data_IF_902463101456
#
_entry.id   IF_902463101456
#
_cell.length_a   1.000
_cell.length_b   1.000
_cell.length_c   1.000
_cell.angle_alpha   90.00
_cell.angle_beta   90.00
_cell.angle_gamma   90.00
#
_symmetry.space_group_name_H-M   'P 1'
#
loop_
_entity.id
_entity.type
_entity.pdbx_description
1 polymer ?
#
# COMPACT_ATOMS: atom_id res chain seq x y z
N UNK A 1 -5.41 20.14 -3.69
CA UNK A 1 -4.34 19.95 -2.44
C UNK A 1 -4.39 18.42 -2.57
N UNK A 2 -4.14 17.55 -3.87
CA UNK A 2 -3.96 16.55 -4.57
C UNK A 2 -2.35 16.37 -4.99
N UNK A 3 -1.38 17.64 -4.91
CA UNK A 3 0.15 16.89 -4.77
C UNK A 3 1.43 17.17 -3.71
N UNK A 4 2.38 16.64 -3.76
CA UNK A 4 3.48 17.43 -2.90
C UNK A 4 3.81 19.12 -2.95
N UNK A 5 3.73 19.79 -4.27
CA UNK A 5 4.08 20.91 -4.24
C UNK A 5 3.07 21.70 -3.25
N UNK A 6 1.88 20.94 -3.57
CA UNK A 6 0.71 21.98 -2.82
C UNK A 6 0.62 22.07 -1.14
N UNK A 7 1.29 20.24 -0.68
CA UNK A 7 1.42 20.47 0.41
C UNK A 7 2.78 20.75 1.44
N UNK A 8 3.82 20.98 0.91
CA UNK A 8 5.08 21.75 0.75
C UNK A 8 5.24 23.11 0.74
N UNK A 9 4.48 23.62 0.00
CA UNK A 9 3.83 25.50 -0.06
C UNK A 9 3.21 25.51 1.00
N UNK A 10 1.77 24.91 1.66
CA UNK A 10 1.41 25.27 2.80
C UNK A 10 2.00 25.16 3.85
N UNK A 11 2.76 23.78 4.44
CA UNK A 11 3.47 23.75 5.50
C UNK A 11 4.79 25.29 5.51
N UNK A 12 5.09 25.78 4.38
CA UNK A 12 6.43 26.68 3.90
C UNK A 12 5.31 27.90 4.32
N UNK A 13 4.62 28.44 4.02
CA UNK A 13 3.60 29.37 4.46
C UNK A 13 3.41 29.89 5.64
N UNK A 14 2.86 28.62 6.02
CA UNK A 14 2.59 28.48 7.56
C UNK A 14 3.53 28.62 8.60
N UNK A 15 5.13 27.89 8.40
CA UNK A 15 5.71 28.30 9.10
C UNK A 15 6.55 29.56 9.60
N UNK A 16 6.17 30.53 8.38
CA UNK A 16 6.52 32.07 8.18
C UNK A 16 5.65 32.53 9.30
N UNK A 17 4.59 32.42 9.37
CA UNK A 17 3.46 32.81 10.83
C UNK A 17 4.57 32.82 12.38
N UNK A 18 4.82 33.84 12.54
CA UNK A 18 5.49 33.60 14.28
C UNK A 18 4.07 33.69 15.30
N UNK A 19 3.03 34.55 14.99
CA UNK A 19 1.83 34.65 16.20
C UNK A 19 1.19 33.10 15.74
N UNK A 20 1.12 32.52 16.80
CA UNK A 20 0.53 30.58 16.83
C UNK A 20 -1.23 31.18 16.81
N UNK A 21 -1.83 31.95 17.09
CA UNK A 21 -3.18 32.20 17.25
C UNK A 21 -3.61 32.62 15.83
N UNK A 22 -2.77 33.85 14.98
CA UNK A 22 -2.76 33.78 13.45
C UNK A 22 -2.59 33.14 12.82
N UNK A 23 -1.80 32.30 12.68
CA UNK A 23 -1.57 30.62 12.12
C UNK A 23 -1.93 29.67 12.48
N UNK A 24 -2.86 29.53 13.36
CA UNK A 24 -4.03 28.62 13.73
C UNK A 24 -5.30 29.24 13.02
N UNK A 25 -5.38 30.34 12.84
CA UNK A 25 -6.43 31.23 12.38
C UNK A 25 -6.53 30.70 10.79
N UNK A 26 -5.68 30.65 10.40
CA UNK A 26 -5.51 30.43 8.55
C UNK A 26 -4.90 29.08 8.52
N UNK A 27 -4.89 28.06 9.73
CA UNK A 27 -4.44 27.02 9.50
C UNK A 27 -5.65 26.32 8.30
N UNK A 28 -5.54 25.17 7.48
CA UNK A 28 -6.50 24.83 6.74
C UNK A 28 -7.28 23.67 7.49
N UNK A 29 -8.51 23.85 7.38
CA UNK A 29 -9.01 22.51 7.93
C UNK A 29 -8.53 21.44 8.00
N UNK A 30 -8.54 20.98 6.99
CA UNK A 30 -7.79 19.39 6.89
C UNK A 30 -6.65 18.79 7.81
N UNK A 31 -6.18 20.22 7.94
CA UNK A 31 -5.15 19.73 9.08
C UNK A 31 -5.10 19.70 10.57
N UNK A 32 -6.22 20.58 10.33
CA UNK A 32 -7.09 20.48 11.94
C UNK A 32 -7.62 19.15 12.28
N UNK A 33 -7.89 18.84 11.44
CA UNK A 33 -8.77 17.02 11.01
C UNK A 33 -7.59 16.33 11.19
N UNK A 34 -6.28 16.71 10.56
CA UNK A 34 -5.44 15.26 10.68
C UNK A 34 -4.84 15.38 12.16
N UNK A 35 -4.84 16.63 12.99
CA UNK A 35 -4.28 16.92 14.52
C UNK A 35 -5.50 17.12 15.67
N UNK A 36 -6.89 16.52 14.76
CA UNK A 36 -7.82 16.14 15.66
C UNK A 36 -7.83 14.67 16.75
N UNK A 37 -8.02 15.04 17.74
CA UNK A 37 -8.25 13.58 18.59
C UNK A 37 -9.26 12.74 18.79
N UNK A 38 -10.44 13.59 18.09
CA UNK A 38 -12.03 13.14 18.08
C UNK A 38 -11.86 11.85 17.31
N UNK A 39 -13.11 10.75 18.07
CA UNK A 39 -13.25 9.31 17.29
C UNK A 39 -14.10 9.51 16.32
N UNK A 40 -14.66 10.42 16.14
CA UNK A 40 -15.71 10.69 14.74
C UNK A 40 -15.22 11.27 13.87
N UNK A 41 -14.20 12.11 13.52
CA UNK A 41 -13.73 12.94 12.82
C UNK A 41 -12.28 13.10 12.64
N UNK A 42 -11.66 12.87 13.63
CA UNK A 42 -10.24 12.75 13.67
C UNK A 42 -9.32 12.09 13.42
N UNK A 43 -8.22 12.45 13.12
CA UNK A 43 -7.05 11.27 12.16
C UNK A 43 -5.73 11.61 13.03
N UNK A 44 -5.83 11.94 14.45
CA UNK A 44 -4.31 11.50 14.83
C UNK A 44 -3.98 10.52 15.55
N UNK A 45 -2.51 10.42 15.41
CA UNK A 45 -2.36 9.41 14.72
C UNK A 45 -2.37 8.39 13.52
N UNK A 46 -2.81 8.75 12.47
CA UNK A 46 -3.39 8.70 11.25
C UNK A 46 -2.59 9.06 10.25
N UNK A 47 -1.80 8.18 9.10
CA UNK A 47 -1.51 9.01 8.48
C UNK A 47 -2.27 9.49 7.16
N UNK A 48 -2.24 10.17 6.24
CA UNK A 48 -2.87 10.79 4.58
C UNK A 48 -1.88 10.75 3.81
N UNK A 49 -2.52 10.14 2.25
CA UNK A 49 -1.45 9.61 1.80
C UNK A 49 -1.48 10.34 0.13
N UNK A 50 -0.50 10.90 -0.09
CA UNK A 50 -0.76 12.36 -1.44
C UNK A 50 -0.19 11.51 -2.41
N UNK A 51 -0.56 11.32 -3.54
CA UNK A 51 0.23 11.16 -4.69
C UNK A 51 0.23 9.93 -4.83
N UNK A 52 0.25 8.74 -3.56
CA UNK A 52 0.94 7.29 -3.63
C UNK A 52 2.66 7.81 -3.69
N UNK A 53 2.92 8.58 -3.06
CA UNK A 53 4.24 8.50 -2.71
C UNK A 53 4.97 9.29 -0.88
N UNK A 54 4.02 9.91 -0.64
CA UNK A 54 4.31 10.56 0.36
C UNK A 54 2.92 10.55 1.39
N UNK A 55 3.21 10.31 2.86
CA UNK A 55 2.23 10.15 3.99
C UNK A 55 2.33 11.62 4.64
N UNK A 56 1.35 12.17 4.87
CA UNK A 56 1.18 13.74 5.54
C UNK A 56 0.84 12.85 7.24
N UNK A 57 1.40 13.08 8.24
CA UNK A 57 0.79 12.74 9.38
C UNK A 57 0.80 14.29 10.68
N UNK A 58 -0.14 13.80 11.39
CA UNK A 58 0.46 15.03 12.64
C UNK A 58 1.70 15.01 13.09
N UNK A 59 2.34 16.05 13.64
CA UNK A 59 3.40 15.80 14.40
C UNK A 59 2.86 15.63 15.71
N UNK A 60 3.65 14.81 16.63
CA UNK A 60 3.05 13.94 17.84
C UNK A 60 3.04 14.82 18.98
N UNK A 61 3.52 16.22 18.83
CA UNK A 61 3.79 17.30 19.62
C UNK A 61 2.12 18.71 19.27
N UNK A 62 1.90 17.83 18.14
CA UNK A 62 0.71 19.11 17.57
C UNK A 62 -0.95 18.34 17.99
N UNK A 63 -1.80 19.01 18.01
CA UNK A 63 -2.88 19.42 17.96
C UNK A 63 -4.07 19.87 17.32
N UNK A 64 -4.99 20.09 16.87
CA UNK A 64 -5.84 20.84 16.15
C UNK A 64 -5.94 22.41 16.29
N UNK A 65 -5.90 22.31 17.62
CA UNK A 65 -5.67 24.11 18.13
C UNK A 65 -4.28 24.72 17.58
N UNK A 66 -3.43 23.95 17.11
CA UNK A 66 -1.90 23.98 16.74
C UNK A 66 -1.09 23.71 15.92
N UNK A 67 -2.04 23.11 14.98
CA UNK A 67 -1.75 21.64 13.47
C UNK A 67 -0.68 22.08 12.98
N UNK A 68 0.24 20.76 12.97
CA UNK A 68 1.88 20.75 11.87
C UNK A 68 1.91 19.16 11.68
N UNK A 69 2.31 19.03 11.06
CA UNK A 69 2.12 17.42 10.26
C UNK A 69 3.62 17.53 9.79
N UNK A 70 4.45 16.23 9.73
CA UNK A 70 5.05 15.84 8.98
C UNK A 70 5.20 15.09 7.81
N UNK A 71 5.93 15.49 6.78
CA UNK A 71 5.88 14.94 5.35
C UNK A 71 6.61 13.69 5.86
N UNK A 72 6.53 12.28 5.42
CA UNK A 72 7.31 11.12 5.34
C UNK A 72 7.27 10.55 4.20
N UNK A 73 8.06 9.52 3.38
CA UNK A 73 7.57 8.93 2.54
C UNK A 73 6.17 7.90 2.80
N UNK A 74 5.59 7.88 1.65
CA UNK A 74 4.31 6.70 1.63
C UNK A 74 5.14 5.51 2.35
N UNK A 75 4.40 4.77 3.39
CA UNK A 75 4.70 3.41 3.60
C UNK A 75 4.77 2.30 2.71
N UNK A 76 6.37 2.27 1.68
CA UNK A 76 6.05 1.63 0.79
C UNK A 76 6.89 2.55 -0.93
N UNK A 77 6.69 3.84 -0.27
CA UNK A 77 7.42 4.56 -1.61
C UNK A 77 9.28 3.69 -1.83
N UNK A 78 9.57 3.62 -2.62
CA UNK A 78 10.85 2.79 -2.95
C UNK A 78 11.30 3.40 -4.33
N UNK A 79 12.24 4.54 -4.31
CA UNK A 79 12.85 4.82 -5.41
C UNK A 79 13.02 3.83 -6.76
N UNK A 80 13.40 4.21 -7.86
CA UNK A 80 13.67 3.41 -9.13
C UNK A 80 15.18 2.86 -8.89
N UNK A 81 16.01 3.81 -7.97
CA UNK A 81 17.26 2.88 -7.68
C UNK A 81 17.37 2.25 -6.84
N UNK A 82 16.51 2.39 -5.84
CA UNK A 82 16.56 1.25 -4.36
C UNK A 82 15.83 -0.14 -5.37
N UNK A 83 14.78 0.07 -5.70
CA UNK A 83 14.52 -1.09 -6.81
C UNK A 83 15.58 -1.78 -7.89
N UNK A 84 16.26 -1.01 -8.66
CA UNK A 84 17.26 -1.56 -9.12
C UNK A 84 18.61 -2.28 -8.10
N UNK A 85 19.32 -1.36 -7.24
CA UNK A 85 19.68 -2.30 -6.06
C UNK A 85 19.19 -3.39 -5.22
N UNK A 86 17.87 -3.45 -4.97
CA UNK A 86 17.61 -4.20 -4.44
C UNK A 86 17.29 -5.77 -5.41
N UNK A 87 16.84 -5.23 -6.58
CA UNK A 87 16.96 -6.97 -7.85
C UNK A 87 18.56 -6.90 -8.02
N UNK A 88 19.11 -6.42 -7.93
CA UNK A 88 20.70 -6.80 -7.80
C UNK A 88 21.08 -7.85 -6.90
N UNK A 89 20.51 -7.65 -5.92
CA UNK A 89 20.59 -8.58 -4.72
C UNK A 89 19.78 -9.35 -4.57
N UNK A 90 18.58 -9.94 -4.37
CA UNK A 90 17.49 -10.31 -5.12
C UNK A 90 16.57 -10.63 -6.17
N UNK A 91 17.00 -11.52 -6.86
CA UNK A 91 16.16 -11.78 -8.47
C UNK A 91 14.71 -11.70 -8.27
N UNK A 92 14.38 -12.33 -7.01
CA UNK A 92 13.12 -12.66 -6.66
C UNK A 92 12.37 -11.36 -6.03
N UNK A 93 12.75 -10.39 -5.84
CA UNK A 93 12.69 -8.79 -5.17
C UNK A 93 11.09 -8.61 -6.38
N UNK A 94 10.30 -8.10 -6.04
CA UNK A 94 9.06 -7.27 -6.29
C UNK A 94 8.45 -5.74 -5.41
N UNK A 95 8.58 -4.73 -5.42
CA UNK A 95 8.40 -4.07 -4.48
C UNK A 95 6.89 -4.03 -4.62
N UNK A 96 6.52 -3.82 -2.74
CA UNK A 96 5.16 -4.12 -2.47
C UNK A 96 4.53 -2.54 -2.61
N UNK A 97 3.77 -2.79 -3.27
CA UNK A 97 2.31 -1.63 -3.69
C UNK A 97 1.56 -1.43 -2.64
N UNK A 98 1.34 -0.67 -1.57
CA UNK A 98 1.11 -0.09 -0.08
C UNK A 98 -0.32 0.34 -0.48
N UNK A 99 -1.56 -0.50 -0.84
CA UNK A 99 -3.03 0.05 -0.77
C UNK A 99 -3.97 -0.02 0.89
N UNK A 100 -4.36 0.62 0.64
CA UNK A 100 -5.57 0.42 2.26
C UNK A 100 -5.63 -0.94 2.54
N UNK A 101 -5.85 -1.54 1.66
CA UNK A 101 -6.82 -3.02 1.61
C UNK A 101 -4.90 -4.09 2.01
N UNK A 102 -4.05 -3.57 2.18
CA UNK A 102 -2.58 -4.47 2.77
C UNK A 102 -2.19 -4.32 4.02
N UNK A 103 -2.99 -3.40 4.95
CA UNK A 103 -3.00 -3.41 6.35
C UNK A 103 -3.27 -4.50 7.44
N UNK A 104 -3.85 -5.45 6.87
CA UNK A 104 -4.56 -6.29 7.47
C UNK A 104 -3.48 -7.35 7.35
N UNK A 105 -2.21 -7.81 6.95
CA UNK A 105 -1.29 -8.68 6.72
C UNK A 105 -0.37 -8.55 7.63
N UNK A 106 -0.69 -7.57 8.46
CA UNK A 106 0.08 -6.98 9.93
C UNK A 106 -0.66 -7.17 11.29
N UNK A 107 -1.88 -8.26 10.96
CA UNK A 107 -2.41 -8.58 12.35
C UNK A 107 -1.06 -9.23 12.97
N UNK A 108 -1.02 -8.90 14.52
CA UNK A 108 0.02 -9.21 15.57
C UNK A 108 -0.35 -10.82 15.68
N UNK A 109 0.81 -11.68 16.04
CA UNK A 109 0.36 -13.24 16.31
C UNK A 109 1.25 -13.48 17.79
N UNK A 110 1.21 -14.58 18.22
CA UNK A 110 1.41 -14.93 19.47
C UNK A 110 3.03 -16.00 19.39
N UNK A 111 2.76 -16.73 17.77
CA UNK A 111 4.06 -17.40 17.40
C UNK A 111 4.44 -16.64 16.11
N UNK A 112 5.62 -16.12 16.24
CA UNK A 112 6.64 -15.34 15.14
C UNK A 112 6.73 -15.98 14.20
N UNK A 113 7.47 -17.75 14.29
CA UNK A 113 7.63 -18.42 12.63
C UNK A 113 6.19 -18.69 11.89
N UNK A 114 6.14 -18.31 11.01
CA UNK A 114 5.06 -18.97 10.42
C UNK A 114 4.96 -18.58 8.76
N UNK A 115 4.71 -19.80 8.45
CA UNK A 115 4.89 -19.91 6.57
C UNK A 115 3.64 -19.22 6.05
N UNK A 116 3.97 -18.95 5.17
CA UNK A 116 3.05 -18.46 3.82
C UNK A 116 1.93 -19.63 3.53
N UNK A 117 0.77 -18.54 3.95
CA UNK A 117 -0.66 -19.80 3.36
C UNK A 117 -1.40 -18.93 2.71
N UNK A 118 -1.98 -20.07 1.70
CA UNK A 118 -3.08 -19.40 0.51
C UNK A 118 -4.12 -19.79 0.65
N UNK A 119 -5.24 -19.52 -0.08
CA UNK A 119 -7.08 -20.13 -0.11
C UNK A 119 -6.44 -20.91 -1.41
N UNK A 120 -7.57 -21.65 -1.29
CA UNK A 120 -7.66 -22.71 -2.73
C UNK A 120 -8.22 -21.68 -4.04
N UNK A 121 -7.82 -21.80 -4.83
CA UNK A 121 -8.07 -20.98 -6.04
C UNK A 121 -9.52 -21.17 -6.19
N UNK A 122 -10.00 -20.19 -6.74
CA UNK A 122 -11.32 -19.92 -7.42
C UNK A 122 -11.43 -21.04 -8.59
N UNK A 123 -12.50 -21.03 -8.73
CA UNK A 123 -13.27 -21.98 -10.09
C UNK A 123 -12.50 -20.99 -11.17
N UNK A 124 -12.47 -21.68 -12.78
CA UNK A 124 -12.09 -20.83 -13.63
C UNK A 124 -13.39 -20.04 -14.19
N UNK A 125 -13.17 -18.80 -14.17
CA UNK A 125 -14.14 -17.77 -14.56
C UNK A 125 -14.56 -18.09 -16.13
N UNK A 126 -15.57 -17.42 -16.86
CA UNK A 126 -15.58 -17.80 -18.21
C UNK A 126 -14.78 -17.12 -19.26
N UNK A 127 -14.63 -17.57 -20.56
CA UNK A 127 -13.57 -17.80 -21.42
C UNK A 127 -14.17 -16.27 -22.09
N UNK A 128 -12.93 -15.07 -21.99
CA UNK A 128 -13.16 -14.02 -21.99
C UNK A 128 -12.31 -13.46 -22.89
N UNK A 129 -12.10 -12.87 -24.37
CA UNK A 129 -10.95 -12.41 -25.39
C UNK A 129 -10.23 -14.10 -25.09
N UNK A 130 -10.34 -15.53 -25.20
CA UNK A 130 -10.03 -16.75 -25.81
C UNK A 130 -9.13 -16.72 -24.40
N UNK A 131 -9.29 -16.26 -23.13
CA UNK A 131 -8.64 -16.21 -21.79
C UNK A 131 -9.83 -16.85 -20.48
N UNK A 132 -9.15 -17.55 -20.32
CA UNK A 132 -9.86 -18.03 -18.62
C UNK A 132 -9.31 -17.19 -17.66
N UNK A 133 -9.72 -17.04 -16.26
CA UNK A 133 -9.16 -16.26 -15.22
C UNK A 133 -9.69 -17.17 -14.16
N UNK A 134 -8.30 -17.46 -12.75
CA UNK A 134 -9.11 -17.34 -11.60
C UNK A 134 -8.28 -16.66 -10.38
N UNK A 135 -8.61 -16.49 -9.33
CA UNK A 135 -8.02 -15.90 -8.38
C UNK A 135 -8.02 -16.82 -7.20
N UNK A 136 -6.51 -16.29 -6.44
CA UNK A 136 -6.19 -16.81 -5.14
C UNK A 136 -5.90 -15.72 -4.31
N UNK A 137 -6.12 -15.62 -2.53
CA UNK A 137 -5.39 -15.11 -1.65
C UNK A 137 -4.68 -15.42 -1.05
N UNK A 138 -3.50 -14.81 -0.42
CA UNK A 138 -2.49 -15.04 0.96
C UNK A 138 -3.64 -14.39 1.71
N UNK A 139 -3.64 -15.95 2.68
CA UNK A 139 -4.43 -15.76 3.76
C UNK A 139 -3.61 -15.40 4.93
N UNK A 140 -2.14 -16.20 4.66
CA UNK A 140 -1.21 -15.31 5.86
C UNK A 140 -0.11 -15.22 5.15
N UNK A 141 0.79 -14.23 5.71
CA UNK A 141 2.24 -13.72 5.01
C UNK A 141 2.85 -14.71 5.88
N UNK A 142 4.47 -14.69 5.29
CA UNK A 142 5.48 -15.41 6.02
C UNK A 142 5.71 -14.30 7.55
N UNK A 143 6.39 -14.84 8.35
CA UNK A 143 6.70 -14.43 9.48
C UNK A 143 7.89 -14.83 10.03
N UNK A 144 8.86 -14.00 10.53
CA UNK A 144 9.92 -14.51 10.96
C UNK A 144 10.74 -15.48 10.40
N UNK A 145 10.80 -15.56 9.35
CA UNK A 145 11.19 -16.74 8.58
C UNK A 145 11.52 -16.89 7.08
N UNK A 146 12.21 -17.85 6.31
CA UNK A 146 12.94 -17.08 5.13
C UNK A 146 11.80 -18.00 4.23
N UNK A 147 10.80 -18.75 4.62
CA UNK A 147 9.85 -18.91 3.56
C UNK A 147 8.62 -17.97 2.98
N UNK A 148 9.36 -16.60 2.52
CA UNK A 148 8.16 -15.68 1.59
C UNK A 148 7.16 -16.67 0.85
N UNK A 149 6.71 -15.79 1.02
CA UNK A 149 5.07 -16.37 -0.12
C UNK A 149 5.72 -15.55 -1.52
N UNK A 150 5.82 -16.48 -2.21
CA UNK A 150 6.68 -16.39 -4.25
C UNK A 150 5.50 -17.26 -4.53
N UNK A 151 5.21 -16.30 -5.73
CA UNK A 151 4.14 -16.56 -6.87
C UNK A 151 5.21 -16.48 -8.06
N UNK A 152 5.67 -17.28 -9.19
CA UNK A 152 6.24 -17.95 -9.94
C UNK A 152 8.06 -17.49 -9.75
N UNK A 153 8.19 -17.99 -8.66
CA UNK A 153 9.85 -17.86 -7.93
C UNK A 153 9.83 -16.04 -7.58
N UNK A 154 8.70 -15.17 -7.53
CA UNK A 154 8.98 -13.79 -7.30
C UNK A 154 7.61 -13.19 -5.85
N UNK A 155 8.61 -12.63 -5.28
CA UNK A 155 7.55 -12.34 -3.87
C UNK A 155 6.41 -11.61 -4.68
N UNK A 156 4.95 -11.92 -3.85
CA UNK A 156 3.80 -11.36 -4.36
C UNK A 156 3.40 -10.37 -3.67
N UNK A 157 3.32 -9.05 -4.34
CA UNK A 157 3.12 -7.14 -4.25
C UNK A 157 1.69 -7.26 -3.75
N UNK A 158 1.28 -8.51 -3.98
CA UNK A 158 -0.55 -7.95 -3.72
C UNK A 158 -1.20 -9.26 -3.29
N UNK A 159 -1.72 -8.98 -1.91
CA UNK A 159 -2.91 -10.10 -1.03
C UNK A 159 -3.54 -10.99 -2.36
N UNK A 160 -4.03 -10.39 -2.87
CA UNK A 160 -4.45 -11.86 -4.65
C UNK A 160 -3.49 -11.87 -5.84
N UNK A 161 -3.23 -13.19 -6.04
CA UNK A 161 -2.51 -13.69 -7.06
C UNK A 161 -3.70 -14.02 -8.25
N UNK A 162 -3.48 -13.92 -9.73
CA UNK A 162 -4.34 -14.01 -10.53
C UNK A 162 -3.94 -15.08 -11.80
N UNK A 163 -4.09 -16.25 -12.25
CA UNK A 163 -3.69 -17.42 -13.27
C UNK A 163 -4.68 -16.78 -14.66
N UNK A 164 -4.31 -16.78 -15.41
CA UNK A 164 -4.76 -16.34 -17.09
C UNK A 164 -4.07 -18.42 -17.43
N UNK A 165 -5.03 -18.45 -17.99
CA UNK A 165 -4.86 -19.85 -19.25
C UNK A 165 -5.96 -19.65 -20.52
N UNK A 166 -5.52 -19.74 -21.73
CA UNK A 166 -5.83 -20.08 -22.93
C UNK A 166 -7.53 -21.08 -22.24
N UNK A 167 -8.53 -20.60 -23.32
CA UNK A 167 -9.90 -21.46 -23.28
C UNK A 167 -9.40 -22.89 -23.83
N UNK A 168 -10.12 -24.00 -22.60
CA UNK A 168 -9.73 -25.54 -23.75
C UNK A 168 -11.31 -25.63 -24.72
N UNK A 169 -10.69 -25.08 -26.12
CA UNK A 169 -11.29 -24.92 -27.23
C UNK A 169 -10.39 -27.20 -27.69
N UNK A 170 -11.21 -27.35 -28.25
CA UNK A 170 -10.49 -28.93 -28.64
C UNK A 170 -9.89 -28.67 -29.59
N UNK A 171 -8.71 -29.36 -28.73
CA UNK A 171 -7.39 -29.98 -29.73
C UNK A 171 -7.62 -31.27 -29.52
N UNK A 172 -7.56 -31.55 -31.22
CA UNK A 172 -8.00 -33.42 -31.41
C UNK A 172 -9.44 -33.57 -31.57
N UNK A 173 -9.56 -33.10 -33.03
CA UNK A 173 -10.18 -34.30 -33.88
C UNK A 173 -9.17 -34.65 -35.34
N UNK A 174 -9.64 -36.25 -35.46
CA UNK A 174 -8.37 -36.93 -36.07
C UNK A 174 -8.35 -36.13 -37.57
N UNK A 175 -6.86 -35.92 -37.91
CA UNK A 175 -6.56 -36.01 -39.54
C UNK A 175 -7.35 -37.06 -40.00
N UNK A 176 -8.23 -37.01 -41.66
CA UNK A 176 -8.58 -37.73 -42.24
C UNK A 176 -7.93 -38.19 -43.49
N UNK A 177 -7.58 -39.58 -43.08
CA UNK A 177 -6.36 -40.38 -44.24
C UNK A 177 -7.22 -40.58 -45.89
#
# INVERSE_FOLDING_TARGET
MCNEEDVRNVQSKLQQIKDVNMRNQVTPSWMKRLCDNSEQIGFKSMSVIIDYELAVLCNDENEKSNADFKIIGASGFISNEEIIQQTKRDTTYVPRKCTVNNFYLCRKVEDDNVSCQYSPWSPWGPCVDSKQRRTRKVMRSNQNNGDFCLWNGKRIPRSIMEETRPCSGPSDAAAPK
#
